data_IF_366371041429
#
_entry.id   IF_366371041429
#
_cell.length_a   1.000
_cell.length_b   1.000
_cell.length_c   1.000
_cell.angle_alpha   90.00
_cell.angle_beta   90.00
_cell.angle_gamma   90.00
#
_symmetry.space_group_name_H-M   'P 1'
#
loop_
_entity.id
_entity.type
_entity.pdbx_description
1 polymer ?
#
# COMPACT_ATOMS: atom_id res chain seq x y z
N UNK A 1 24.74 1.10 9.05
CA UNK A 1 23.72 1.35 7.40
C UNK A 1 23.83 2.37 7.46
N UNK A 2 23.82 3.56 6.27
CA UNK A 2 23.22 4.60 6.09
C UNK A 2 22.05 4.58 4.82
N UNK A 3 20.85 4.80 4.74
CA UNK A 3 20.19 4.90 3.47
C UNK A 3 20.00 5.99 3.37
N UNK A 4 20.00 6.48 2.41
CA UNK A 4 18.87 7.41 1.19
C UNK A 4 17.87 7.08 0.78
N UNK A 5 16.30 7.22 1.41
CA UNK A 5 15.36 7.01 0.63
C UNK A 5 14.29 8.33 -0.34
N UNK A 6 14.25 8.11 -1.50
CA UNK A 6 14.13 9.12 -2.03
C UNK A 6 12.20 8.74 -2.40
N UNK A 7 11.37 9.57 -1.94
CA UNK A 7 10.13 9.42 -1.42
C UNK A 7 9.21 10.24 -2.04
N UNK A 8 8.88 10.93 -3.06
CA UNK A 8 8.02 11.97 -3.40
C UNK A 8 6.32 12.22 -2.61
N UNK A 9 5.92 11.05 -2.06
CA UNK A 9 4.75 10.91 -1.28
C UNK A 9 4.86 10.84 0.32
N UNK A 10 6.32 10.98 0.81
CA UNK A 10 7.00 11.27 2.21
C UNK A 10 6.37 12.03 2.94
N UNK A 11 5.67 12.89 2.47
CA UNK A 11 4.83 14.51 3.55
C UNK A 11 3.77 14.12 3.52
N UNK A 12 3.21 13.16 2.48
CA UNK A 12 1.77 12.78 2.47
C UNK A 12 1.04 11.72 2.98
N UNK A 13 2.12 10.73 3.57
CA UNK A 13 2.18 9.37 3.84
C UNK A 13 2.53 9.34 4.98
N UNK A 14 1.43 8.84 6.18
CA UNK A 14 1.80 8.10 7.33
C UNK A 14 2.55 6.50 7.42
N UNK A 15 1.95 5.63 6.08
CA UNK A 15 3.12 4.98 5.52
C UNK A 15 4.54 4.81 5.75
N UNK A 16 4.57 5.57 4.87
CA UNK A 16 6.33 6.00 4.79
C UNK A 16 7.08 6.35 5.96
N UNK A 17 6.26 7.07 6.49
CA UNK A 17 6.84 7.72 7.41
C UNK A 17 6.94 6.69 8.65
N UNK A 18 6.16 5.85 8.87
CA UNK A 18 5.93 4.47 9.64
C UNK A 18 6.76 3.58 9.34
N UNK A 19 7.28 3.42 8.29
CA UNK A 19 8.54 2.70 7.74
C UNK A 19 9.40 3.19 8.10
N UNK A 20 10.26 4.33 7.40
CA UNK A 20 11.59 4.91 7.96
C UNK A 20 11.66 5.14 9.28
N UNK A 21 10.07 5.49 10.22
CA UNK A 21 10.56 4.99 12.21
C UNK A 21 11.02 3.58 12.53
N UNK A 22 10.44 2.72 11.63
CA UNK A 22 10.37 1.20 12.07
C UNK A 22 12.25 0.74 11.71
N UNK A 23 12.53 1.38 10.74
CA UNK A 23 14.02 1.22 10.18
C UNK A 23 14.19 1.72 11.17
N UNK A 24 14.75 3.06 11.46
CA UNK A 24 15.22 3.58 12.47
C UNK A 24 15.28 3.06 13.99
N UNK A 25 14.55 2.30 14.69
CA UNK A 25 14.70 1.79 15.46
C UNK A 25 15.34 -0.06 15.76
N UNK A 26 15.58 0.02 14.26
CA UNK A 26 16.93 -1.31 13.74
C UNK A 26 18.00 -1.19 13.68
N UNK A 27 18.39 0.26 14.32
CA UNK A 27 19.67 0.95 14.07
C UNK A 27 20.13 1.53 12.47
N UNK A 28 18.98 1.19 11.67
CA UNK A 28 19.24 2.00 10.04
C UNK A 28 19.53 3.42 10.49
N UNK A 29 20.37 4.00 10.02
CA UNK A 29 20.22 5.19 9.59
C UNK A 29 19.67 5.75 8.55
N UNK A 30 18.79 6.58 8.47
CA UNK A 30 18.09 6.98 7.33
C UNK A 30 17.84 8.06 7.19
N UNK A 31 17.86 8.54 5.58
CA UNK A 31 17.78 10.28 5.24
C UNK A 31 17.36 10.40 4.25
N UNK A 32 16.02 11.14 3.67
CA UNK A 32 15.18 11.33 3.69
C UNK A 32 14.95 12.27 3.06
N UNK A 33 14.75 12.00 1.39
CA UNK A 33 14.45 13.10 0.15
C UNK A 33 13.12 13.18 -0.40
N UNK A 34 12.24 14.28 -0.13
CA UNK A 34 10.65 14.30 -0.50
C UNK A 34 10.95 15.62 -1.09
N UNK A 35 10.75 14.92 -2.92
CA UNK A 35 10.52 16.30 -4.36
C UNK A 35 9.05 16.96 -3.84
N UNK A 36 8.40 17.73 -3.08
CA UNK A 36 7.40 18.34 -3.10
C UNK A 36 6.80 19.50 -4.45
N UNK A 37 5.87 19.61 -4.52
CA UNK A 37 5.16 20.80 -5.18
C UNK A 37 4.31 22.31 -4.45
N UNK A 38 4.34 21.66 -3.34
CA UNK A 38 4.09 22.79 -2.31
C UNK A 38 4.49 22.63 -1.11
N UNK A 39 4.92 23.11 0.59
CA UNK A 39 4.75 22.59 1.93
C UNK A 39 3.80 23.30 2.71
N UNK A 40 3.02 24.09 2.14
CA UNK A 40 1.57 24.73 2.31
C UNK A 40 0.49 23.27 3.29
N UNK A 41 0.12 24.07 4.36
CA UNK A 41 -0.73 23.05 5.06
C UNK A 41 0.19 22.15 5.52
N UNK A 42 1.49 21.68 5.92
CA UNK A 42 2.34 20.05 6.07
C UNK A 42 3.30 20.51 6.91
N UNK A 43 3.11 19.24 8.15
CA UNK A 43 3.99 19.71 9.00
C UNK A 43 5.70 18.76 8.42
N UNK A 44 6.73 20.08 9.37
CA UNK A 44 8.05 20.22 8.50
C UNK A 44 8.65 18.79 9.27
N UNK A 45 8.89 18.03 8.43
CA UNK A 45 10.02 16.74 8.84
C UNK A 45 10.47 16.73 9.95
N UNK A 46 11.43 15.55 10.30
CA UNK A 46 12.83 15.50 11.16
C UNK A 46 13.96 16.35 10.24
N UNK A 47 15.18 16.08 11.52
CA UNK A 47 16.40 16.60 11.47
C UNK A 47 16.67 15.83 9.79
N UNK A 48 16.70 14.21 9.68
CA UNK A 48 17.37 13.76 8.42
C UNK A 48 16.28 13.82 7.40
N UNK A 49 15.05 14.16 7.51
CA UNK A 49 14.12 14.73 6.41
C UNK A 49 13.74 15.69 5.53
N UNK A 50 14.21 15.58 4.16
CA UNK A 50 14.31 17.03 3.80
C UNK A 50 12.99 16.92 2.41
N UNK A 51 12.00 17.91 2.89
CA UNK A 51 11.25 17.94 1.74
C UNK A 51 11.93 19.52 1.24
N UNK A 52 11.83 19.51 -0.54
CA UNK A 52 12.05 20.35 -0.78
C UNK A 52 11.08 20.77 -2.07
N UNK A 53 10.52 21.41 -2.15
CA UNK A 53 10.09 21.82 -3.14
C UNK A 53 10.46 22.38 -4.35
N UNK A 54 10.71 21.80 -5.60
CA UNK A 54 11.50 21.94 -6.69
C UNK A 54 10.48 21.03 -7.86
N UNK A 55 9.77 21.06 -7.66
CA UNK A 55 8.59 20.61 -8.84
C UNK A 55 7.41 21.66 -8.58
N UNK A 56 6.57 21.42 -9.46
CA UNK A 56 5.71 22.06 -10.04
C UNK A 56 4.07 20.94 -10.40
N UNK A 57 2.96 21.25 -10.86
CA UNK A 57 2.12 20.77 -11.47
C UNK A 57 2.16 20.34 -13.07
N UNK A 58 2.48 21.26 -13.30
CA UNK A 58 2.92 21.01 -15.19
C UNK A 58 4.39 19.87 -15.42
N UNK A 59 4.82 20.09 -14.00
CA UNK A 59 6.17 18.88 -14.23
C UNK A 59 5.59 17.64 -14.42
N UNK A 60 4.52 16.59 -14.24
CA UNK A 60 3.86 15.79 -14.42
C UNK A 60 3.83 15.03 -15.77
N UNK A 61 3.26 16.32 -16.71
CA UNK A 61 3.57 16.17 -18.31
C UNK A 61 5.19 16.10 -19.07
N UNK A 62 5.78 16.55 -18.02
CA UNK A 62 6.79 16.68 -18.77
C UNK A 62 7.92 15.60 -17.56
N UNK A 63 8.26 14.49 -18.39
CA UNK A 63 9.04 13.63 -17.15
C UNK A 63 10.47 13.89 -17.29
N UNK A 64 11.22 14.08 -18.30
CA UNK A 64 12.52 13.76 -18.34
C UNK A 64 13.05 15.10 -17.40
N UNK A 65 12.44 16.31 -18.02
CA UNK A 65 12.18 17.69 -17.30
C UNK A 65 11.88 17.70 -15.45
N UNK A 66 11.28 17.03 -15.39
CA UNK A 66 10.70 17.19 -13.84
C UNK A 66 11.60 15.99 -13.32
N UNK A 67 12.77 15.31 -13.94
CA UNK A 67 13.36 14.42 -13.01
C UNK A 67 15.10 15.07 -13.23
N UNK A 68 15.34 15.74 -13.99
CA UNK A 68 16.11 16.65 -13.88
C UNK A 68 16.25 17.43 -13.08
N UNK A 69 14.95 18.56 -12.39
CA UNK A 69 14.93 19.48 -11.23
C UNK A 69 14.77 18.53 -10.06
N UNK A 70 14.00 17.52 -10.02
CA UNK A 70 14.05 16.50 -8.80
C UNK A 70 15.84 16.06 -8.46
N UNK A 71 16.21 15.73 -9.53
CA UNK A 71 17.86 15.65 -9.22
C UNK A 71 18.91 16.42 -8.83
N UNK A 72 18.83 17.92 -8.94
CA UNK A 72 19.77 18.93 -9.04
C UNK A 72 19.07 19.10 -8.12
N UNK A 73 18.11 19.41 -7.23
CA UNK A 73 17.72 19.58 -5.57
C UNK A 73 18.09 18.76 -5.08
N UNK A 74 17.97 17.65 -5.07
CA UNK A 74 18.57 16.16 -4.73
C UNK A 74 19.96 16.49 -4.43
N UNK A 75 20.87 16.79 -5.28
CA UNK A 75 22.37 17.09 -5.34
C UNK A 75 22.60 18.52 -4.37
N UNK A 76 21.96 19.94 -4.57
CA UNK A 76 22.13 20.88 -3.68
C UNK A 76 21.56 20.76 -2.20
N UNK A 77 20.96 20.26 -1.83
CA UNK A 77 20.36 19.47 -0.41
C UNK A 77 21.39 18.41 0.29
N UNK A 78 21.92 17.25 -0.67
CA UNK A 78 22.42 16.71 -0.10
C UNK A 78 23.85 15.92 -1.19
N UNK A 79 24.94 17.29 -0.86
CA UNK A 79 26.18 17.54 -1.79
C UNK A 79 26.56 16.05 -1.71
N UNK A 80 26.94 15.73 -0.32
CA UNK A 80 27.91 14.37 0.20
C UNK A 80 26.93 13.36 -0.27
N UNK A 81 27.57 12.67 -0.78
CA UNK A 81 26.78 11.05 -1.59
C UNK A 81 27.45 10.40 -0.76
N UNK A 82 27.70 9.79 0.60
CA UNK A 82 28.01 9.36 1.22
C UNK A 82 26.95 8.02 1.51
N UNK A 83 26.26 7.33 1.29
CA UNK A 83 25.68 6.61 1.93
C UNK A 83 25.39 4.89 1.02
N UNK A 84 25.05 3.96 1.31
CA UNK A 84 25.38 2.23 1.76
C UNK A 84 24.66 2.12 0.49
N UNK A 85 23.03 2.92 0.76
CA UNK A 85 22.02 2.22 -0.30
C UNK A 85 21.35 3.11 -0.46
N UNK A 86 20.39 3.49 -1.45
CA UNK A 86 19.67 4.49 -1.98
C UNK A 86 18.01 3.26 -2.18
N UNK A 87 16.72 3.83 -1.13
CA UNK A 87 15.92 3.33 -1.28
C UNK A 87 15.03 4.32 -2.31
N UNK A 88 14.21 3.77 -3.57
CA UNK A 88 12.98 4.69 -4.55
C UNK A 88 12.34 3.85 -3.89
N UNK A 89 11.28 4.69 -3.37
CA UNK A 89 9.72 4.06 -3.12
C UNK A 89 9.04 4.42 -4.18
N UNK A 90 8.85 4.76 -5.43
CA UNK A 90 8.44 5.05 -6.92
C UNK A 90 9.48 4.55 -7.84
N UNK A 91 8.46 3.73 -8.58
CA UNK A 91 10.13 3.42 -9.69
C UNK A 91 10.31 4.00 -10.97
N UNK A 92 9.35 4.83 -11.45
CA UNK A 92 9.28 5.59 -12.59
C UNK A 92 10.06 6.54 -12.04
N UNK A 93 9.25 7.66 -10.48
CA UNK A 93 9.82 9.11 -10.15
C UNK A 93 11.35 9.37 -9.30
N UNK A 94 10.96 8.23 -8.33
CA UNK A 94 12.14 8.00 -7.38
C UNK A 94 13.03 7.15 -8.03
N UNK A 95 12.64 5.74 -8.69
CA UNK A 95 14.18 4.91 -8.98
C UNK A 95 14.70 5.46 -10.32
N UNK A 96 14.09 6.23 -11.39
CA UNK A 96 15.14 7.52 -11.89
C UNK A 96 16.42 8.47 -11.69
N UNK A 97 15.86 8.76 -10.33
CA UNK A 97 17.26 9.54 -9.88
C UNK A 97 17.92 8.62 -9.51
N UNK A 98 17.54 7.15 -8.57
CA UNK A 98 18.37 6.63 -7.92
C UNK A 98 19.31 5.45 -8.71
N UNK A 99 18.97 5.41 -9.72
CA UNK A 99 19.86 5.16 -11.21
C UNK A 99 20.61 5.68 -11.85
N UNK A 100 20.43 7.37 -11.96
CA UNK A 100 21.28 8.58 -11.81
C UNK A 100 22.60 8.46 -10.79
N UNK A 101 22.20 8.14 -9.74
CA UNK A 101 22.91 8.32 -8.28
C UNK A 101 23.73 6.72 -8.85
N UNK A 102 23.40 5.76 -8.76
CA UNK A 102 23.76 4.58 -9.15
C UNK A 102 25.27 4.82 -10.26
N UNK A 103 24.84 5.23 -11.25
CA UNK A 103 25.88 5.72 -12.32
C UNK A 103 26.78 6.66 -11.84
N UNK A 104 26.35 7.77 -11.41
CA UNK A 104 27.11 8.65 -11.07
C UNK A 104 28.19 8.37 -9.42
N UNK A 105 27.40 7.51 -8.66
CA UNK A 105 28.54 7.31 -7.43
C UNK A 105 28.42 5.72 -7.21
N UNK A 106 28.47 5.10 -8.20
CA UNK A 106 28.22 3.58 -7.73
C UNK A 106 27.44 3.26 -6.52
N UNK A 107 26.76 3.72 -5.84
CA UNK A 107 25.58 3.63 -4.87
C UNK A 107 24.61 2.26 -5.44
N UNK A 108 24.74 1.40 -4.68
CA UNK A 108 23.37 0.59 -5.07
C UNK A 108 22.02 1.22 -4.72
N UNK A 109 20.99 0.36 -5.61
CA UNK A 109 19.79 0.93 -4.73
C UNK A 109 18.62 0.01 -5.53
N UNK A 110 17.58 -0.22 -4.50
CA UNK A 110 16.02 -0.62 -4.24
C UNK A 110 15.34 -0.04 -5.09
N UNK A 111 14.42 -0.33 -5.87
CA UNK A 111 13.25 0.09 -6.05
C UNK A 111 11.80 -0.30 -5.58
N UNK A 112 10.75 0.19 -4.84
CA UNK A 112 9.53 -0.17 -5.02
C UNK A 112 8.94 0.30 -5.84
N UNK A 113 7.95 -0.72 -6.66
CA UNK A 113 7.24 -0.90 -7.35
C UNK A 113 5.78 -0.87 -6.88
N UNK A 114 5.24 0.42 -7.52
CA UNK A 114 3.63 0.49 -6.93
C UNK A 114 2.61 0.70 -8.25
N UNK A 115 1.44 0.81 -8.12
CA UNK A 115 0.18 0.75 -8.71
C UNK A 115 0.29 2.12 -9.78
N UNK A 116 0.98 2.96 -9.31
CA UNK A 116 0.93 4.28 -10.47
C UNK A 116 1.61 3.62 -11.68
N UNK A 117 2.98 3.00 -11.25
CA UNK A 117 3.93 2.49 -11.93
C UNK A 117 3.85 1.72 -12.85
N UNK A 118 2.42 0.91 -12.91
CA UNK A 118 2.43 -0.03 -13.54
C UNK A 118 0.69 0.35 -14.33
N UNK A 119 -0.38 0.98 -13.91
CA UNK A 119 -1.32 1.31 -14.17
C UNK A 119 -1.01 2.58 -14.88
N UNK A 120 -0.38 3.22 -14.65
CA UNK A 120 -0.15 4.99 -15.17
C UNK A 120 0.85 4.71 -16.27
N UNK A 121 1.97 4.78 -15.55
CA UNK A 121 3.00 4.81 -16.05
C UNK A 121 3.72 3.47 -17.30
N UNK A 122 3.43 2.17 -17.24
CA UNK A 122 3.99 1.20 -18.40
C UNK A 122 2.76 1.24 -19.06
N UNK A 123 1.31 1.35 -18.61
CA UNK A 123 0.16 1.23 -19.45
C UNK A 123 -0.01 2.36 -20.42
N UNK A 124 -0.08 3.94 -19.68
CA UNK A 124 -0.36 4.93 -20.57
C UNK A 124 0.78 5.46 -21.22
N UNK A 125 2.08 5.34 -20.35
CA UNK A 125 3.85 6.15 -21.26
C UNK A 125 4.34 5.07 -21.87
N UNK A 126 3.77 4.82 -23.01
CA UNK A 126 4.45 3.62 -23.49
C UNK A 126 6.18 3.97 -24.17
N UNK A 127 6.15 5.20 -24.38
CA UNK A 127 7.37 5.86 -24.47
C UNK A 127 8.56 5.65 -23.12
N UNK A 128 8.13 5.21 -22.16
CA UNK A 128 8.62 5.18 -20.95
C UNK A 128 8.98 3.91 -20.77
N UNK A 129 7.78 2.82 -21.10
CA UNK A 129 8.49 1.14 -20.99
C UNK A 129 9.59 0.87 -20.88
N UNK A 130 10.88 1.06 -22.04
CA UNK A 130 12.15 1.43 -21.75
C UNK A 130 12.83 1.72 -20.59
N UNK A 131 12.85 2.89 -20.31
CA UNK A 131 13.28 3.79 -19.05
C UNK A 131 13.13 2.87 -17.85
N UNK A 132 11.34 2.08 -17.83
CA UNK A 132 11.29 1.42 -16.19
C UNK A 132 11.76 0.03 -16.49
N UNK A 133 12.11 -0.67 -17.62
CA UNK A 133 12.72 -1.74 -17.82
C UNK A 133 13.96 -1.87 -17.29
N UNK A 134 14.97 -0.56 -17.96
CA UNK A 134 16.24 -0.21 -17.30
C UNK A 134 15.71 0.06 -15.66
N UNK A 135 15.37 0.81 -15.02
CA UNK A 135 15.30 1.05 -13.72
C UNK A 135 15.37 -0.16 -13.33
N UNK A 136 14.59 -0.87 -13.97
CA UNK A 136 14.03 -2.34 -12.45
C UNK A 136 15.79 -3.33 -13.28
N UNK A 137 16.22 -3.10 -14.37
CA UNK A 137 17.24 -3.88 -14.92
C UNK A 137 18.80 -3.66 -14.05
N UNK A 138 19.21 -2.50 -13.49
CA UNK A 138 20.06 -1.80 -12.72
C UNK A 138 19.79 -2.08 -11.09
N UNK A 139 18.37 -1.95 -10.99
CA UNK A 139 18.53 -2.37 -9.22
C UNK A 139 18.95 -3.17 -8.79
N UNK A 140 19.51 -3.08 -7.39
CA UNK A 140 20.15 -4.12 -6.82
C UNK A 140 19.27 -5.35 -6.04
N UNK A 141 17.65 -4.60 -6.08
CA UNK A 141 16.57 -5.52 -5.85
C UNK A 141 15.45 -4.63 -5.72
N UNK A 142 14.29 -5.40 -6.52
CA UNK A 142 13.02 -4.91 -6.45
C UNK A 142 11.99 -5.36 -5.66
N UNK A 143 11.70 -4.16 -5.45
CA UNK A 143 10.33 -4.43 -4.21
C UNK A 143 8.89 -4.34 -4.87
N UNK A 144 7.94 -5.22 -4.36
CA UNK A 144 5.99 -4.87 -4.91
C UNK A 144 5.61 -5.10 -3.49
N UNK A 145 4.94 -4.45 -3.39
CA UNK A 145 3.60 -4.60 -1.99
C UNK A 145 2.71 -5.79 -2.20
N UNK A 146 2.78 -6.03 -3.47
CA UNK A 146 1.79 -7.00 -3.41
C UNK A 146 2.11 -8.12 -4.83
N UNK A 147 2.29 -9.28 -4.57
CA UNK A 147 2.05 -10.17 -5.60
C UNK A 147 1.34 -10.32 -6.87
N UNK A 148 -0.13 -10.04 -6.69
CA UNK A 148 -0.62 -9.40 -7.31
C UNK A 148 0.22 -8.19 -8.89
N UNK A 149 0.38 -7.33 -8.24
CA UNK A 149 1.16 -6.07 -9.10
C UNK A 149 2.23 -6.99 -9.73
N UNK A 150 3.13 -7.85 -9.22
CA UNK A 150 4.07 -8.06 -9.69
C UNK A 150 3.73 -9.21 -10.32
N UNK A 151 2.98 -10.06 -10.64
CA UNK A 151 2.44 -10.67 -11.98
C UNK A 151 2.05 -10.30 -13.03
N UNK A 152 1.11 -8.95 -12.57
CA UNK A 152 1.07 -7.80 -13.44
C UNK A 152 2.02 -7.33 -14.37
N UNK A 153 2.80 -6.77 -13.98
CA UNK A 153 4.25 -6.51 -14.31
C UNK A 153 4.55 -7.55 -15.04
N UNK A 154 4.91 -8.30 -14.60
CA UNK A 154 5.96 -9.65 -15.18
C UNK A 154 5.13 -9.87 -16.27
N UNK A 155 4.11 -10.64 -16.63
CA UNK A 155 3.11 -11.21 -17.54
C UNK A 155 2.88 -10.31 -18.47
N UNK A 156 2.41 -8.57 -18.41
CA UNK A 156 2.09 -7.74 -19.05
C UNK A 156 3.29 -6.62 -19.99
N UNK A 157 4.30 -6.61 -19.02
CA UNK A 157 4.88 -5.57 -19.34
C UNK A 157 6.88 -5.65 -20.04
N UNK A 158 7.28 -7.26 -18.73
CA UNK A 158 8.80 -7.05 -18.84
C UNK A 158 8.72 -8.65 -20.25
N UNK A 159 9.83 -8.18 -21.29
CA UNK A 159 10.24 -9.25 -21.96
C UNK A 159 10.54 -10.00 -21.60
N UNK A 160 10.88 -11.49 -22.21
CA UNK A 160 10.33 -12.76 -21.54
C UNK A 160 12.46 -13.19 -21.37
N UNK A 161 13.35 -12.37 -21.88
CA UNK A 161 14.28 -12.26 -21.92
C UNK A 161 14.86 -11.47 -20.78
N UNK A 162 14.38 -10.68 -19.93
CA UNK A 162 14.91 -10.12 -18.49
C UNK A 162 14.08 -10.82 -17.69
N UNK A 163 12.91 -11.61 -17.38
CA UNK A 163 11.69 -12.06 -16.48
C UNK A 163 12.75 -12.82 -15.54
N UNK A 164 13.90 -14.27 -15.94
CA UNK A 164 14.23 -14.28 -15.13
C UNK A 164 14.97 -13.47 -14.17
N UNK A 165 16.00 -12.96 -14.79
CA UNK A 165 16.95 -12.09 -13.86
C UNK A 165 16.40 -11.35 -13.18
N UNK A 166 15.21 -10.83 -13.30
CA UNK A 166 14.26 -9.76 -12.76
C UNK A 166 13.46 -10.54 -11.18
N UNK A 167 12.92 -11.58 -11.76
CA UNK A 167 12.39 -12.40 -10.95
C UNK A 167 13.65 -12.68 -9.62
N UNK A 168 14.78 -13.10 -9.78
CA UNK A 168 16.06 -13.67 -9.06
C UNK A 168 16.34 -12.34 -8.06
N UNK A 169 15.40 -11.40 -8.18
CA UNK A 169 15.94 -10.05 -7.37
C UNK A 169 14.65 -9.37 -6.63
N UNK A 170 13.55 -10.10 -7.33
CA UNK A 170 12.60 -9.44 -6.58
C UNK A 170 11.60 -10.10 -5.48
N UNK A 171 11.06 -9.05 -4.72
CA UNK A 171 10.71 -9.54 -3.55
C UNK A 171 9.33 -8.95 -3.18
N UNK A 172 8.53 -9.58 -2.76
CA UNK A 172 7.13 -9.05 -1.96
C UNK A 172 7.38 -9.03 -0.53
N UNK A 173 7.05 -6.87 -0.15
CA UNK A 173 6.85 -6.98 0.92
C UNK A 173 5.74 -5.85 1.57
N UNK A 174 5.24 -6.67 1.68
CA UNK A 174 3.82 -5.50 2.34
C UNK A 174 3.79 -3.93 2.91
N UNK A 175 3.01 -3.28 3.17
CA UNK A 175 2.81 -2.54 4.11
C UNK A 175 2.38 -2.68 5.53
N UNK A 176 2.96 -2.23 6.69
CA UNK A 176 2.07 -2.50 8.19
C UNK A 176 1.11 -1.51 8.08
N UNK A 177 0.36 -2.13 9.01
CA UNK A 177 -1.08 -1.34 9.88
C UNK A 177 -0.71 -0.11 10.87
N UNK A 178 -1.19 0.35 11.44
CA UNK A 178 -0.81 1.37 11.98
C UNK A 178 -0.92 0.69 13.28
N UNK A 179 0.12 0.88 14.71
CA UNK A 179 0.37 0.44 15.85
C UNK A 179 -1.03 0.76 16.58
N UNK A 180 -1.88 1.36 16.43
CA UNK A 180 -3.30 1.31 16.94
C UNK A 180 -3.98 0.51 16.87
N UNK A 181 -4.07 -0.24 15.65
CA UNK A 181 -4.82 -1.54 15.33
C UNK A 181 -4.51 -2.62 15.79
N UNK A 182 -3.02 -2.95 16.01
CA UNK A 182 -2.62 -4.29 16.54
C UNK A 182 -2.71 -4.15 18.48
N UNK A 183 -2.46 -2.87 18.91
CA UNK A 183 -2.75 -2.54 20.35
C UNK A 183 -4.13 -2.84 20.71
N UNK A 184 -5.13 -2.65 19.75
CA UNK A 184 -6.03 -2.59 20.16
C UNK A 184 -7.16 -4.03 19.26
N UNK A 185 -6.65 -5.15 19.50
CA UNK A 185 -6.92 -5.92 18.17
C UNK A 185 -8.32 -6.55 19.56
N UNK A 186 -9.55 -7.20 18.69
CA UNK A 186 -10.81 -7.59 18.93
C UNK A 186 -10.46 -8.95 20.08
N UNK A 187 -10.45 -8.75 20.87
CA UNK A 187 -10.48 -10.62 21.70
C UNK A 187 -11.94 -11.20 22.01
N UNK A 188 -12.79 -11.04 21.49
CA UNK A 188 -14.28 -11.53 21.67
C UNK A 188 -14.01 -12.56 20.50
N UNK A 189 -14.34 -13.93 21.22
CA UNK A 189 -14.65 -14.93 20.46
C UNK A 189 -16.16 -14.87 19.14
N UNK A 190 -15.58 -15.03 18.28
CA UNK A 190 -16.74 -14.91 16.86
C UNK A 190 -18.19 -15.76 17.23
N UNK A 191 -19.34 -15.17 17.34
CA UNK A 191 -20.73 -16.00 17.22
C UNK A 191 -20.80 -15.99 16.14
N UNK A 192 -22.04 -17.18 15.91
CA UNK A 192 -22.35 -17.66 14.43
C UNK A 192 -23.56 -16.27 14.62
N UNK A 193 -23.53 -16.26 12.99
CA UNK A 193 -24.78 -14.89 12.20
C UNK A 193 -25.71 -15.69 12.49
N UNK A 194 -26.43 -15.02 13.58
CA UNK A 194 -28.07 -15.44 13.49
C UNK A 194 -29.12 -14.59 12.49
N UNK A 195 -30.01 -15.26 12.43
CA UNK A 195 -31.31 -15.20 11.67
C UNK A 195 -31.08 -14.52 10.05
N UNK A 196 -30.05 -14.76 9.49
CA UNK A 196 -28.84 -14.41 8.07
C UNK A 196 -29.05 -12.47 8.30
N UNK A 197 -29.04 -12.33 9.11
CA UNK A 197 -28.34 -10.89 9.25
C UNK A 197 -26.99 -10.84 9.03
N UNK A 198 -26.55 -10.08 8.24
CA UNK A 198 -24.88 -9.38 7.74
C UNK A 198 -24.88 -8.01 7.48
N UNK A 199 -23.91 -7.47 8.70
CA UNK A 199 -23.38 -6.24 8.90
C UNK A 199 -22.71 -5.57 8.40
N UNK A 200 -22.50 -5.34 6.64
CA UNK A 200 -21.25 -4.65 6.46
C UNK A 200 -20.82 -3.58 6.81
N UNK A 201 -19.25 -3.36 6.43
CA UNK A 201 -18.62 -1.67 7.16
C UNK A 201 -18.36 -1.65 5.69
N UNK A 202 -17.88 -0.79 5.21
CA UNK A 202 -16.93 0.50 4.18
C UNK A 202 -16.00 1.19 4.86
N UNK A 203 -15.25 1.45 5.15
CA UNK A 203 -14.21 2.65 4.60
C UNK A 203 -13.22 3.27 3.37
N UNK A 204 -13.41 4.27 3.43
CA UNK A 204 -12.93 5.08 2.39
C UNK A 204 -13.11 6.06 1.79
N UNK A 205 -13.14 6.67 0.84
CA UNK A 205 -13.68 8.03 0.21
C UNK A 205 -14.93 7.28 -0.39
N UNK A 206 -15.91 7.75 -0.71
CA UNK A 206 -17.37 7.74 -1.24
C UNK A 206 -16.68 8.39 -2.42
N UNK A 207 -16.11 7.82 -3.64
CA UNK A 207 -16.16 7.94 -5.03
C UNK A 207 -16.13 6.79 -5.98
N UNK A 208 -16.20 6.77 -6.94
CA UNK A 208 -16.29 5.71 -8.49
C UNK A 208 -14.87 4.73 -8.07
N UNK A 209 -13.82 5.17 -7.40
CA UNK A 209 -13.21 4.19 -7.87
C UNK A 209 -13.26 2.89 -6.77
N UNK A 210 -13.63 3.19 -5.43
CA UNK A 210 -14.10 2.52 -4.21
C UNK A 210 -15.48 1.34 -4.57
N UNK A 211 -16.43 1.76 -5.62
CA UNK A 211 -17.21 1.10 -6.17
C UNK A 211 -18.12 0.38 -5.08
N UNK A 212 -18.75 1.34 -4.61
CA UNK A 212 -19.92 1.20 -3.44
C UNK A 212 -21.52 0.70 -4.20
N UNK A 213 -21.42 0.87 -5.44
CA UNK A 213 -22.45 0.78 -6.56
C UNK A 213 -22.49 -0.74 -6.66
N UNK A 214 -21.53 -1.60 -6.42
CA UNK A 214 -21.28 -2.91 -6.76
C UNK A 214 -21.63 -3.96 -5.83
N UNK A 215 -21.01 -3.36 -4.47
CA UNK A 215 -21.37 -3.59 -3.30
C UNK A 215 -22.97 -2.93 -2.85
N UNK A 216 -23.69 -2.31 -3.42
CA UNK A 216 -25.23 -2.40 -3.37
C UNK A 216 -26.44 -3.30 -4.34
N UNK A 217 -25.95 -3.36 -5.70
CA UNK A 217 -26.08 -4.43 -6.17
C UNK A 217 -25.96 -5.74 -5.70
N UNK A 218 -24.97 -6.66 -4.86
CA UNK A 218 -24.42 -7.61 -4.09
C UNK A 218 -25.74 -7.41 -2.62
N UNK A 219 -25.92 -6.39 -1.87
CA UNK A 219 -26.60 -6.16 -1.06
C UNK A 219 -27.86 -6.73 -1.45
N UNK A 220 -28.76 -6.25 -2.77
CA UNK A 220 -29.82 -6.57 -3.36
C UNK A 220 -30.05 -7.73 -3.93
N UNK A 221 -29.14 -8.42 -4.29
CA UNK A 221 -29.58 -9.86 -4.11
C UNK A 221 -29.22 -10.93 -3.05
N UNK A 222 -28.46 -10.70 -2.08
CA UNK A 222 -28.39 -11.17 -0.58
C UNK A 222 -29.98 -10.83 -0.47
N UNK A 223 -30.21 -9.76 -0.63
CA UNK A 223 -32.39 -9.72 0.14
C UNK A 223 -32.68 -10.39 -0.52
N UNK A 224 -33.18 -10.68 -2.03
CA UNK A 224 -33.81 -11.73 -2.91
C UNK A 224 -33.41 -13.04 -2.05
N UNK A 225 -32.03 -13.82 -1.88
CA UNK A 225 -32.11 -14.66 -1.37
C UNK A 225 -32.52 -14.91 0.01
N UNK A 226 -33.45 -13.98 0.82
CA UNK A 226 -33.87 -13.74 2.36
C UNK A 226 -32.84 -13.74 3.24
N UNK A 227 -31.43 -12.56 3.02
CA UNK A 227 -30.78 -12.36 4.37
C UNK A 227 -31.32 -10.68 4.22
N UNK A 228 -31.34 -10.44 5.88
CA UNK A 228 -31.15 -8.97 6.05
C UNK A 228 -29.88 -8.40 6.01
N UNK A 229 -29.72 -7.32 5.34
CA UNK A 229 -28.10 -6.97 5.30
C UNK A 229 -28.30 -5.46 5.44
N UNK A 230 -27.13 -5.05 5.91
CA UNK A 230 -27.13 -3.27 6.47
C UNK A 230 -25.71 -3.29 5.77
N UNK A 231 -25.43 -1.41 5.62
CA UNK A 231 -24.26 -1.15 5.52
C UNK A 231 -24.02 0.01 6.03
N UNK A 232 -22.94 0.24 6.61
CA UNK A 232 -22.09 1.19 7.51
C UNK A 232 -21.08 1.95 6.54
N UNK A 233 -20.89 3.11 6.06
CA UNK A 233 -20.39 3.59 4.97
C UNK A 233 -19.18 4.73 5.90
N UNK A 234 -18.40 4.70 6.13
CA UNK A 234 -17.26 5.61 6.58
C UNK A 234 -16.61 6.14 5.48
N UNK A 235 -16.05 7.88 5.60
CA UNK A 235 -15.00 8.45 4.85
C UNK A 235 -15.95 9.99 4.20
N UNK A 236 -14.47 10.06 3.28
CA UNK A 236 -15.02 11.43 2.84
C UNK A 236 -15.77 11.46 1.56
N UNK A 237 -16.69 12.29 1.30
CA UNK A 237 -17.72 12.54 0.48
C UNK A 237 -16.83 13.15 -0.97
N UNK A 238 -16.25 12.70 -2.25
CA UNK A 238 -15.47 13.31 -3.05
C UNK A 238 -16.87 13.09 -4.56
N UNK A 239 -17.91 12.13 -4.17
CA UNK A 239 -18.45 12.27 -5.14
C UNK A 239 -20.31 12.40 -4.75
N UNK A 240 -20.82 13.55 -4.81
CA UNK A 240 -22.04 14.01 -4.47
C UNK A 240 -23.02 12.90 -4.84
N UNK A 241 -23.29 12.78 -6.48
CA UNK A 241 -23.67 12.01 -7.16
C UNK A 241 -24.18 10.78 -6.10
N UNK A 242 -22.52 9.92 -5.93
CA UNK A 242 -22.77 8.73 -5.59
C UNK A 242 -23.39 8.37 -4.03
N UNK A 243 -22.93 9.87 -2.90
CA UNK A 243 -23.75 9.84 -2.20
C UNK A 243 -24.95 9.86 -2.26
N UNK A 244 -25.43 10.58 -2.68
CA UNK A 244 -27.05 10.76 -2.51
C UNK A 244 -27.65 9.55 -2.87
N UNK A 245 -26.87 8.80 -4.10
CA UNK A 245 -27.61 7.10 -4.40
C UNK A 245 -27.19 6.43 -3.25
N UNK A 246 -26.45 6.35 -2.83
CA UNK A 246 -25.91 4.96 -1.45
C UNK A 246 -27.11 5.62 -0.09
N UNK A 247 -27.14 6.74 -0.15
CA UNK A 247 -28.28 7.01 1.02
C UNK A 247 -29.36 7.06 1.16
N UNK A 248 -29.61 6.88 -0.84
CA UNK A 248 -31.22 6.24 -0.96
C UNK A 248 -32.04 5.17 -0.61
N UNK A 249 -30.94 4.25 -0.18
CA UNK A 249 -31.26 2.45 0.15
C UNK A 249 -31.19 2.88 1.62
N UNK A 250 -32.33 2.61 2.62
CA UNK A 250 -32.63 2.53 3.64
C UNK A 250 -31.98 1.71 4.72
N UNK A 251 -31.28 0.80 4.11
CA UNK A 251 -30.17 -0.52 4.64
C UNK A 251 -29.01 0.21 4.61
N UNK A 252 -28.54 1.66 4.03
CA UNK A 252 -27.47 1.99 4.27
C UNK A 252 -27.11 3.45 4.79
N UNK A 253 -26.00 3.06 5.90
CA UNK A 253 -26.20 4.07 6.82
C UNK A 253 -24.68 4.61 6.67
N UNK A 254 -25.02 6.14 6.14
CA UNK A 254 -23.69 6.62 5.80
C UNK A 254 -23.14 7.69 7.47
N UNK A 255 -22.17 7.24 8.14
CA UNK A 255 -21.57 8.05 9.54
C UNK A 255 -20.33 9.40 9.27
N UNK A 256 -20.56 9.53 7.93
CA UNK A 256 -19.10 10.71 8.04
C UNK A 256 -18.09 10.22 8.21
N UNK A 257 -16.66 11.01 8.34
CA UNK A 257 -15.48 10.87 8.43
C UNK A 257 -15.34 10.11 9.58
N UNK A 258 -14.47 9.59 10.43
CA UNK A 258 -14.34 9.01 11.79
C UNK A 258 -13.06 8.85 12.26
N UNK A 259 -13.03 9.03 13.46
CA UNK A 259 -11.80 9.05 14.28
C UNK A 259 -11.10 7.84 14.16
N UNK A 260 -9.89 6.71 14.31
CA UNK A 260 -9.28 5.78 15.04
C UNK A 260 -10.32 4.78 15.69
N UNK A 261 -10.30 5.72 16.81
CA UNK A 261 -10.91 5.15 17.89
C UNK A 261 -12.41 4.88 17.39
N UNK A 262 -13.47 6.21 16.46
CA UNK A 262 -14.59 5.51 16.36
C UNK A 262 -15.15 4.52 15.62
N UNK A 263 -13.83 4.47 14.37
CA UNK A 263 -13.99 3.24 13.40
C UNK A 263 -13.78 2.35 13.81
N UNK A 264 -12.94 1.92 14.75
CA UNK A 264 -12.84 0.75 15.68
C UNK A 264 -14.05 0.10 16.13
N UNK A 265 -15.21 0.91 16.83
CA UNK A 265 -16.32 0.44 17.32
C UNK A 265 -17.44 -0.01 16.01
N UNK A 266 -17.03 0.52 14.76
CA UNK A 266 -17.78 0.80 13.76
C UNK A 266 -17.14 -0.58 13.43
N UNK A 267 -16.06 -1.30 13.24
CA UNK A 267 -15.11 -2.33 12.92
C UNK A 267 -16.23 -3.63 14.31
N UNK A 268 -16.30 -3.18 15.19
CA UNK A 268 -16.50 -4.29 16.60
C UNK A 268 -18.12 -4.94 16.07
N UNK A 269 -18.76 -2.99 15.59
CA UNK A 269 -20.15 -3.57 15.80
C UNK A 269 -20.73 -4.33 13.87
N UNK A 270 -19.64 -4.97 13.31
CA UNK A 270 -20.09 -5.37 12.01
C UNK A 270 -19.71 -6.44 11.81
N UNK A 271 -20.06 -7.33 10.73
CA UNK A 271 -19.81 -8.85 10.22
C UNK A 271 -18.36 -8.65 9.39
N UNK A 272 -18.64 -8.19 8.19
CA UNK A 272 -17.71 -8.21 6.99
C UNK A 272 -17.29 -6.98 6.59
N UNK A 273 -16.18 -6.75 6.04
CA UNK A 273 -15.57 -5.67 5.83
C UNK A 273 -15.71 -5.57 3.93
N UNK A 274 -16.05 -4.53 3.11
CA UNK A 274 -16.42 -4.94 1.81
C UNK A 274 -16.24 -3.46 1.17
N UNK A 275 -15.08 -3.62 0.38
CA UNK A 275 -14.67 -2.88 -0.57
C UNK A 275 -14.15 -3.04 -1.97
N UNK A 276 -14.76 -3.73 -3.18
CA UNK A 276 -14.43 -4.30 -4.45
C UNK A 276 -13.76 -2.85 -5.08
N UNK A 277 -12.86 -2.67 -5.11
CA UNK A 277 -12.41 -1.32 -5.40
C UNK A 277 -11.92 -1.60 -7.14
N UNK A 278 -11.87 -0.87 -8.19
CA UNK A 278 -11.67 -1.15 -9.52
C UNK A 278 -9.92 -0.89 -9.10
N UNK A 279 -9.42 0.08 -8.22
CA UNK A 279 -7.80 0.33 -8.63
C UNK A 279 -7.65 0.44 -6.56
N UNK A 280 -7.00 -0.33 -6.36
CA UNK A 280 -6.35 -0.29 -4.50
C UNK A 280 -4.82 -0.63 -4.55
N UNK A 281 -4.25 0.08 -4.30
CA UNK A 281 -2.49 0.17 -4.39
C UNK A 281 -2.19 -0.75 -2.78
N UNK A 282 -2.87 -0.82 -1.95
CA UNK A 282 -2.73 -1.89 -0.91
C UNK A 282 -4.09 -2.49 -0.26
N UNK A 283 -4.41 -0.95 0.30
CA UNK A 283 -5.85 -1.40 1.20
C UNK A 283 -5.42 -1.37 2.40
N UNK A 284 -4.81 -0.63 3.35
CA UNK A 284 -4.38 -0.61 4.53
C UNK A 284 -5.62 -1.20 5.59
N UNK A 285 -6.89 -0.52 4.89
CA UNK A 285 -7.97 -0.18 5.69
C UNK A 285 -9.01 -2.12 6.24
N UNK A 286 -7.86 -2.99 4.94
CA UNK A 286 -8.31 -4.21 4.88
C UNK A 286 -7.45 -5.11 6.08
N UNK A 287 -6.65 -4.49 6.32
CA UNK A 287 -5.35 -5.01 7.57
C UNK A 287 -6.00 -4.13 8.93
N UNK A 288 -6.29 -3.33 9.15
CA UNK A 288 -7.47 -2.60 10.07
C UNK A 288 -8.33 -3.30 10.22
N UNK A 289 -9.88 -4.05 9.40
CA UNK A 289 -10.78 -4.54 9.47
C UNK A 289 -10.41 -5.80 10.26
N UNK A 290 -9.11 -6.32 9.39
CA UNK A 290 -8.88 -7.92 10.32
C UNK A 290 -8.40 -7.71 11.50
N UNK A 291 -7.56 -6.79 11.97
CA UNK A 291 -7.53 -6.49 13.40
C UNK A 291 -8.47 -6.41 14.38
N UNK A 292 -9.45 -5.98 13.90
CA UNK A 292 -10.88 -6.32 14.44
C UNK A 292 -12.38 -7.56 14.51
N UNK A 293 -11.31 -8.37 13.49
CA UNK A 293 -11.35 -9.92 13.15
C UNK A 293 -13.06 -9.73 12.44
N UNK A 294 -12.78 -8.53 11.54
CA UNK A 294 -13.54 -8.66 10.09
C UNK A 294 -13.12 -9.46 8.85
N UNK A 295 -13.78 -10.44 8.94
CA UNK A 295 -13.24 -11.12 7.28
C UNK A 295 -13.35 -9.99 5.45
N UNK A 296 -13.06 -10.03 5.06
CA UNK A 296 -12.97 -8.62 4.02
C UNK A 296 -12.90 -9.74 2.95
N UNK A 297 -14.05 -8.98 1.79
CA UNK A 297 -14.21 -9.17 0.58
C UNK A 297 -13.40 -7.86 -0.41
N UNK A 298 -12.63 -8.17 -1.30
CA UNK A 298 -11.71 -7.19 -2.06
C UNK A 298 -11.54 -7.65 -3.48
N UNK A 299 -10.91 -6.71 -4.50
CA UNK A 299 -10.85 -7.10 -6.04
C UNK A 299 -10.45 -8.49 -5.84
N UNK A 300 -10.09 -8.68 -6.77
CA UNK A 300 -9.04 -9.78 -7.65
C UNK A 300 -7.77 -8.74 -8.55
N UNK A 301 -6.80 -8.89 -8.07
CA UNK A 301 -5.53 -8.17 -9.07
C UNK A 301 -5.38 -7.43 -8.89
N UNK A 302 -6.13 -6.48 -7.20
CA UNK A 302 -5.68 -5.46 -6.73
C UNK A 302 -4.84 -5.69 -5.39
N UNK A 303 -4.10 -4.61 -4.71
CA UNK A 303 -3.08 -4.55 -3.91
C UNK A 303 -3.08 -5.44 -2.56
N UNK A 304 -4.28 -5.74 -2.05
CA UNK A 304 -4.56 -6.72 -1.06
C UNK A 304 -4.85 -8.02 -1.68
N UNK A 305 -5.04 -8.22 -2.90
CA UNK A 305 -4.78 -9.77 -3.29
C UNK A 305 -3.48 -10.77 -3.15
N UNK A 306 -3.87 -11.53 -2.89
CA UNK A 306 -2.46 -12.15 -2.73
C UNK A 306 -1.85 -12.16 -1.43
N UNK A 307 -2.16 -11.10 -0.77
CA UNK A 307 -1.65 -11.12 0.84
C UNK A 307 -1.25 -12.02 1.49
N UNK A 308 -3.00 -12.96 1.53
CA UNK A 308 -2.95 -13.69 2.32
C UNK A 308 -3.32 -15.05 1.22
N UNK A 309 -3.68 -15.95 1.53
CA UNK A 309 -4.20 -17.38 0.42
C UNK A 309 -5.48 -16.99 0.44
N UNK A 310 -6.28 -17.28 -0.78
CA UNK A 310 -7.59 -16.99 -0.80
C UNK A 310 -8.63 -17.96 0.33
N UNK A 311 -9.74 -17.62 0.42
CA UNK A 311 -10.59 -18.14 1.46
C UNK A 311 -9.81 -18.13 3.19
N UNK A 312 -8.47 -17.35 3.53
CA UNK A 312 -8.20 -17.44 4.85
C UNK A 312 -9.24 -16.48 5.43
N UNK A 313 -8.89 -14.79 5.50
CA UNK A 313 -9.53 -14.28 5.34
C UNK A 313 -10.69 -13.64 4.81
N UNK A 314 -11.45 -14.21 3.68
CA UNK A 314 -12.30 -13.56 2.64
C UNK A 314 -11.83 -14.31 1.27
N UNK A 315 -12.50 -13.27 0.67
CA UNK A 315 -12.22 -13.30 -0.84
C UNK A 315 -12.26 -12.36 -1.76
N UNK A 316 -11.09 -12.39 -3.04
CA UNK A 316 -11.54 -11.53 -4.30
C UNK A 316 -12.56 -11.77 -5.13
N UNK A 317 -13.20 -10.95 -5.43
CA UNK A 317 -13.62 -10.98 -5.96
C UNK A 317 -13.64 -10.48 -7.73
N UNK A 318 -14.78 -10.32 -8.68
CA UNK A 318 -14.32 -9.51 -9.79
C UNK A 318 -15.15 -8.43 -9.48
N UNK A 319 -14.96 -6.90 -9.74
CA UNK A 319 -15.25 -5.45 -8.75
C UNK A 319 -16.61 -5.23 -10.35
N UNK A 320 -16.19 -6.07 -11.06
CA UNK A 320 -17.20 -5.46 -12.23
C UNK A 320 -18.81 -6.21 -12.26
N UNK A 321 -18.50 -7.36 -11.41
CA UNK A 321 -19.46 -8.47 -11.28
C UNK A 321 -20.20 -8.70 -9.56
N UNK A 322 -21.20 -7.82 -9.12
CA UNK A 322 -21.94 -7.95 -7.86
C UNK A 322 -22.46 -9.33 -7.48
N UNK A 323 -22.59 -10.50 -8.18
CA UNK A 323 -22.93 -12.32 -8.00
C UNK A 323 -21.55 -12.63 -7.34
N UNK A 324 -20.34 -11.98 -7.95
CA UNK A 324 -19.46 -12.47 -7.22
C UNK A 324 -18.62 -11.84 -5.78
N UNK A 325 -19.37 -10.65 -5.53
CA UNK A 325 -19.78 -10.18 -4.50
C UNK A 325 -20.38 -10.60 -3.22
N UNK A 326 -21.56 -10.85 -3.67
CA UNK A 326 -23.05 -11.49 -2.50
C UNK A 326 -22.30 -12.90 -2.58
N UNK A 327 -21.78 -13.84 -3.45
CA UNK A 327 -21.45 -15.43 -3.29
C UNK A 327 -20.52 -14.93 -2.29
N UNK A 328 -19.26 -14.85 -2.22
CA UNK A 328 -18.25 -14.35 -1.49
C UNK A 328 -18.54 -14.02 0.07
N UNK A 329 -19.89 -12.85 0.28
CA UNK A 329 -20.61 -12.29 1.64
C UNK A 329 -20.92 -13.77 1.86
N UNK A 330 -22.07 -14.65 1.30
CA UNK A 330 -22.54 -15.71 1.92
C UNK A 330 -21.44 -17.05 2.12
N UNK A 331 -20.61 -17.46 1.30
CA UNK A 331 -19.37 -18.34 1.69
C UNK A 331 -18.78 -17.77 3.36
N UNK A 332 -18.48 -16.59 2.88
CA UNK A 332 -17.96 -15.80 4.66
C UNK A 332 -18.82 -16.46 5.47
N UNK A 333 -20.35 -16.06 5.42
CA UNK A 333 -21.76 -15.84 6.13
C UNK A 333 -21.39 -17.76 7.16
N UNK A 334 -21.29 -18.43 6.17
CA UNK A 334 -21.24 -19.84 6.33
C UNK A 334 -20.19 -20.48 7.59
N UNK A 335 -19.17 -20.13 7.67
CA UNK A 335 -18.10 -20.39 8.42
C UNK A 335 -17.71 -19.09 9.22
N UNK A 336 -18.57 -18.23 9.63
CA UNK A 336 -18.01 -16.38 10.07
C UNK A 336 -17.11 -16.83 11.10
N UNK A 337 -16.98 -17.79 12.41
CA UNK A 337 -16.60 -17.79 13.23
C UNK A 337 -14.95 -18.31 12.91
N UNK A 338 -14.87 -19.59 12.16
CA UNK A 338 -13.37 -18.89 11.89
C UNK A 338 -12.73 -18.14 10.58
N UNK A 339 -13.82 -17.77 10.25
CA UNK A 339 -13.04 -16.47 9.16
C UNK A 339 -12.45 -15.21 9.61
N UNK A 340 -13.23 -15.38 11.36
CA UNK A 340 -13.26 -13.91 12.17
C UNK A 340 -11.83 -14.54 12.86
N UNK A 341 -12.04 -15.78 13.36
CA UNK A 341 -10.42 -16.28 14.22
C UNK A 341 -9.33 -16.14 13.59
N UNK A 342 -9.17 -16.00 12.11
CA UNK A 342 -8.57 -16.19 10.81
C UNK A 342 -7.74 -15.25 10.40
N UNK A 343 -9.02 -13.73 10.40
CA UNK A 343 -8.80 -12.27 10.51
C UNK A 343 -7.67 -12.03 11.34
N UNK A 344 -8.02 -12.08 12.41
CA UNK A 344 -7.28 -11.62 13.96
C UNK A 344 -5.69 -12.63 13.84
N UNK A 345 -5.61 -13.36 13.77
CA UNK A 345 -4.65 -14.25 13.60
C UNK A 345 -3.49 -14.08 12.46
N UNK A 346 -4.18 -13.50 11.37
CA UNK A 346 -3.17 -12.79 10.09
C UNK A 346 -2.70 -12.07 10.46
N UNK A 347 -3.48 -10.50 10.78
CA UNK A 347 -2.79 -9.50 11.09
C UNK A 347 -1.46 -9.25 11.67
N UNK A 348 -0.91 -10.02 11.95
CA UNK A 348 0.39 -9.89 12.92
C UNK A 348 1.79 -9.73 11.66
N UNK A 349 1.10 -10.55 10.35
CA UNK A 349 2.25 -10.01 8.95
C UNK A 349 2.23 -8.80 8.71
N UNK A 350 0.92 -7.58 9.03
CA UNK A 350 1.36 -5.92 8.24
C UNK A 350 1.79 -5.37 9.85
N UNK A 351 2.30 -5.77 10.90
CA UNK A 351 3.54 -5.08 11.57
C UNK A 351 3.98 -4.53 10.89
N UNK A 352 4.80 -3.32 11.32
CA UNK A 352 5.71 -2.47 11.10
C UNK A 352 7.02 -3.30 10.99
N UNK A 353 7.17 -4.13 12.44
CA UNK A 353 8.68 -4.64 13.17
C UNK A 353 8.78 -6.08 12.14
N UNK A 354 7.40 -6.81 11.98
CA UNK A 354 7.95 -7.57 10.91
C UNK A 354 8.44 -7.28 9.43
N UNK A 355 7.45 -5.69 9.02
CA UNK A 355 7.68 -5.64 8.05
C UNK A 355 9.16 -4.97 7.61
N UNK A 356 9.51 -4.22 9.08
CA UNK A 356 10.70 -3.61 9.11
C UNK A 356 12.30 -4.63 8.65
N UNK A 357 11.61 -6.17 9.62
CA UNK A 357 12.90 -6.84 9.47
C UNK A 357 13.21 -7.32 8.44
N UNK A 358 12.22 -7.47 7.39
CA UNK A 358 12.51 -7.96 5.75
C UNK A 358 13.10 -6.66 5.01
N UNK A 359 12.83 -5.35 4.95
CA UNK A 359 13.58 -4.64 4.31
C UNK A 359 15.04 -5.03 5.42
N UNK A 360 15.18 -4.90 6.52
CA UNK A 360 16.63 -4.49 7.18
C UNK A 360 17.48 -6.01 6.45
N UNK A 361 16.94 -7.12 6.29
CA UNK A 361 17.54 -8.20 5.63
C UNK A 361 17.75 -8.15 4.04
N UNK A 362 17.07 -7.64 3.21
CA UNK A 362 16.75 -7.51 2.42
C UNK A 362 18.50 -6.45 2.12
N UNK A 363 18.25 -5.10 2.96
CA UNK A 363 19.64 -4.27 2.77
C UNK A 363 20.77 -4.69 3.12
N UNK A 364 20.96 -5.69 4.13
CA UNK A 364 22.55 -6.01 4.71
C UNK A 364 22.51 -7.20 3.37
N UNK A 365 21.62 -7.77 2.45
CA UNK A 365 21.49 -8.38 1.20
C UNK A 365 22.50 -7.79 -0.29
N UNK A 366 21.87 -6.68 -0.40
CA UNK A 366 21.49 -6.26 -1.58
C UNK A 366 23.03 -4.81 -1.63
N UNK A 367 23.26 -4.36 -0.04
CA UNK A 367 24.82 -3.96 0.24
C UNK A 367 25.62 -4.36 1.38
N UNK A 368 25.93 -5.42 0.80
CA UNK A 368 27.10 -6.50 2.14
C UNK A 368 28.46 -5.64 2.64
N UNK A 369 28.95 -4.70 1.72
CA UNK A 369 29.92 -3.77 2.61
C UNK A 369 29.59 -2.87 3.48
N UNK A 370 28.49 -2.44 3.75
CA UNK A 370 27.73 -1.79 4.88
C UNK A 370 28.01 -2.11 6.63
N UNK A 371 27.99 -3.22 6.91
CA UNK A 371 28.23 -4.10 8.04
C UNK A 371 29.54 -3.99 8.53
N UNK A 372 31.12 -4.34 7.06
CA UNK A 372 32.21 -4.04 7.52
C UNK A 372 33.12 -2.67 8.37
N UNK A 373 31.68 -1.63 7.37
CA UNK A 373 32.24 -0.16 7.23
C UNK A 373 31.62 0.13 8.70
N UNK A 374 30.87 -0.43 9.18
CA UNK A 374 30.45 0.46 10.48
C UNK A 374 31.49 -0.20 11.82
N UNK A 375 31.86 -1.62 11.58
CA UNK A 375 32.68 -2.28 12.76
C UNK A 375 33.95 -1.36 12.60
N UNK A 376 34.42 -0.98 11.52
CA UNK A 376 35.84 -0.11 11.21
C UNK A 376 35.70 0.90 11.78
N UNK A 377 34.72 1.61 11.78
CA UNK A 377 34.60 2.92 12.16
C UNK A 377 34.35 2.94 14.12
N UNK A 378 34.16 1.99 14.62
CA UNK A 378 33.57 1.60 15.70
C UNK A 378 35.41 1.31 16.63
N UNK A 379 36.28 1.33 15.70
CA UNK A 379 37.71 0.88 16.19
C UNK A 379 38.09 2.04 16.48
N UNK A 380 38.51 3.01 15.28
CA UNK A 380 39.15 4.46 15.13
C UNK A 380 38.35 5.46 15.96
N UNK A 381 37.49 5.10 17.06
CA UNK A 381 36.39 5.89 17.68
C UNK A 381 37.12 5.41 19.39
#
# INVERSE_FOLDING_TARGET
MKVLHICNNFIGSTVHQKMVQASRQRGIQNVVFAPVVTMKGRVMPGEDEHAVVCVNKWDRFFFHHKQEKTYRALRKTLPHMQYDLVHAHCMFTDGNVALRIKREYGIPYLVTVNNTDINHFFRLRILLRSRGIEILREAAGIVFISDAYRKQLFDKYIPAEYREALMQKTHVIPFGVDDFWLSNLCQTKGEELQNKELRLVYAGDVCRNKNLETTLRAMGELKARGWNVSLSVAGNVVSQRLYKKITSDPAVTYVGILPKENLLELYRTSNIFVMPSFHETFGLVYAEALSQGLPVVYSRGQGFDTQLPEGTVGFHVDPYDHRTVASALEQIAEDYPAFRRRSIESVARFDWNAVATQYQSLYCRVAPGADKAATARRIDE
#
